data_IF_945292016741
#
_entry.id   IF_945292016741
#
_cell.length_a   1.000
_cell.length_b   1.000
_cell.length_c   1.000
_cell.angle_alpha   90.00
_cell.angle_beta   90.00
_cell.angle_gamma   90.00
#
_symmetry.space_group_name_H-M   'P 1'
#
loop_
_entity.id
_entity.type
_entity.pdbx_description
1 polymer ?
#
# COMPACT_ATOMS: atom_id res chain seq x y z
N UNK A 1 54.21 25.70 21.35
CA UNK A 1 53.44 26.45 21.40
C UNK A 1 52.47 27.03 20.25
N UNK A 2 52.94 26.51 19.39
CA UNK A 2 52.46 26.26 17.82
C UNK A 2 51.31 25.86 17.61
N UNK A 3 51.33 24.52 18.55
CA UNK A 3 50.20 23.03 18.28
C UNK A 3 48.65 23.89 18.62
N UNK A 4 48.57 24.66 20.16
CA UNK A 4 47.60 25.07 20.29
C UNK A 4 46.90 26.21 19.59
N UNK A 5 47.44 27.03 19.10
CA UNK A 5 47.19 28.21 17.96
C UNK A 5 46.10 27.54 17.02
N UNK A 6 46.10 26.60 16.22
CA UNK A 6 45.72 26.35 15.53
C UNK A 6 44.48 25.36 15.87
N UNK A 7 44.44 24.68 16.74
CA UNK A 7 42.97 24.21 17.41
C UNK A 7 42.05 25.34 17.94
N UNK A 8 42.55 26.55 18.41
CA UNK A 8 41.57 27.49 18.38
C UNK A 8 41.69 28.38 17.09
N UNK A 9 41.98 28.43 16.18
CA UNK A 9 41.27 29.01 14.51
C UNK A 9 40.29 27.92 14.36
N UNK A 10 40.61 26.72 14.75
CA UNK A 10 39.77 25.89 14.03
C UNK A 10 38.28 25.85 14.77
N UNK A 11 38.61 25.98 15.94
CA UNK A 11 37.30 25.84 16.69
C UNK A 11 36.57 27.19 16.43
N UNK A 12 37.11 28.78 16.12
CA UNK A 12 36.55 29.60 16.07
C UNK A 12 35.88 29.57 14.17
N UNK A 13 36.51 29.23 13.75
CA UNK A 13 36.00 28.39 12.22
C UNK A 13 34.79 28.01 12.08
N UNK A 14 34.49 27.14 12.62
CA UNK A 14 33.64 26.44 12.93
C UNK A 14 32.46 26.69 13.61
N UNK A 15 32.37 27.91 14.74
CA UNK A 15 31.21 28.28 15.01
C UNK A 15 30.96 30.10 14.37
N UNK A 16 31.91 30.15 13.33
CA UNK A 16 30.83 31.23 12.52
C UNK A 16 30.31 30.65 11.43
N UNK A 17 30.30 29.45 10.68
CA UNK A 17 29.45 29.02 9.97
C UNK A 17 28.31 28.32 10.07
N UNK A 18 27.79 28.47 11.33
CA UNK A 18 26.57 27.94 12.28
C UNK A 18 25.85 29.01 12.58
N UNK A 19 26.48 30.21 12.19
CA UNK A 19 25.47 31.78 12.67
C UNK A 19 24.69 32.08 10.72
N UNK A 20 24.80 31.93 9.81
CA UNK A 20 24.39 32.05 8.77
C UNK A 20 23.48 31.66 8.13
N UNK A 21 22.97 30.40 9.28
CA UNK A 21 21.82 29.54 8.23
C UNK A 21 20.51 29.97 9.38
N UNK A 22 20.27 30.87 9.82
CA UNK A 22 19.57 31.74 10.35
C UNK A 22 18.25 32.50 10.08
N UNK A 23 18.73 33.02 8.37
CA UNK A 23 18.16 34.56 8.21
C UNK A 23 18.22 33.59 6.83
N UNK A 24 16.48 33.00 6.72
CA UNK A 24 16.30 32.36 5.30
C UNK A 24 14.74 31.74 5.42
N UNK A 25 14.24 32.65 6.64
CA UNK A 25 12.49 32.63 6.62
C UNK A 25 12.13 34.15 6.14
N UNK A 26 12.33 34.03 4.36
CA UNK A 26 11.73 34.93 4.18
C UNK A 26 10.32 34.31 4.06
N UNK A 27 9.19 35.25 4.57
CA UNK A 27 8.28 35.20 4.36
C UNK A 27 7.70 34.86 3.15
N UNK A 28 7.48 34.18 2.80
CA UNK A 28 6.61 33.54 1.49
C UNK A 28 5.16 33.85 1.72
N UNK A 29 4.34 34.91 2.01
CA UNK A 29 3.23 34.59 1.42
C UNK A 29 2.83 33.74 0.28
N UNK A 30 3.16 32.63 0.86
CA UNK A 30 1.83 31.61 0.37
C UNK A 30 0.69 32.14 0.55
N UNK A 31 0.23 32.92 -0.66
CA UNK A 31 -1.67 33.12 -0.35
C UNK A 31 -1.95 31.55 -1.09
N UNK A 32 -2.27 31.46 0.21
CA UNK A 32 -3.45 29.73 0.35
C UNK A 32 -4.28 30.42 -0.58
N UNK A 33 -4.44 30.46 -1.72
CA UNK A 33 -5.57 30.31 -2.92
C UNK A 33 -6.18 29.45 -2.23
N UNK A 34 -7.61 29.52 -1.19
CA UNK A 34 -8.44 28.98 -0.80
C UNK A 34 -8.89 27.94 -1.83
N UNK A 35 -8.61 26.69 -1.78
CA UNK A 35 -9.53 25.72 -2.97
C UNK A 35 -10.74 26.07 -1.84
N UNK A 36 -11.51 26.66 -2.95
CA UNK A 36 -12.81 25.70 -2.41
C UNK A 36 -13.29 24.42 -2.28
N UNK A 37 -12.91 23.83 -1.04
CA UNK A 37 -13.68 22.67 -0.97
C UNK A 37 -15.24 21.98 -1.70
N UNK A 38 -14.79 21.98 -2.73
CA UNK A 38 -15.51 21.80 -3.67
C UNK A 38 -16.32 20.53 -3.35
N UNK A 39 -16.17 20.20 -2.05
CA UNK A 39 -16.73 18.74 -1.42
C UNK A 39 -16.21 17.22 -2.23
N UNK A 40 -15.41 17.56 -3.56
CA UNK A 40 -14.74 16.45 -4.05
C UNK A 40 -13.80 15.65 -3.30
N UNK A 41 -14.42 14.35 -2.69
CA UNK A 41 -13.44 13.53 -1.94
C UNK A 41 -12.32 12.76 -3.19
N UNK A 42 -11.31 12.63 -2.91
CA UNK A 42 -9.49 11.70 -3.50
C UNK A 42 -9.65 11.09 -2.66
N UNK A 43 -9.57 9.70 -3.34
CA UNK A 43 -9.11 8.34 -2.67
C UNK A 43 -8.42 8.05 -3.56
N UNK A 44 -6.73 7.53 -2.55
CA UNK A 44 -5.50 7.22 -3.44
C UNK A 44 -5.94 5.40 -3.37
N UNK A 45 -5.31 5.25 -4.42
CA UNK A 45 -6.02 3.48 -4.62
C UNK A 45 -4.81 3.25 -5.08
N UNK A 46 -3.84 2.04 -4.38
CA UNK A 46 -3.24 1.89 -4.92
C UNK A 46 -3.01 0.16 -4.94
N UNK A 47 -2.24 -0.47 -6.54
CA UNK A 47 -2.09 -1.57 -6.82
C UNK A 47 -0.63 -1.98 -7.23
N UNK A 48 -0.50 -2.91 -7.52
CA UNK A 48 0.38 -4.02 -8.84
C UNK A 48 0.45 -4.03 -9.86
N UNK A 49 -0.86 -3.75 -10.64
CA UNK A 49 -0.81 -4.00 -12.29
C UNK A 49 -0.97 -3.08 -13.19
N UNK A 50 0.71 -2.74 -13.52
CA UNK A 50 1.17 -1.87 -14.10
C UNK A 50 1.10 -2.09 -15.82
N UNK A 51 1.52 -3.06 -15.78
CA UNK A 51 1.64 -3.31 -17.55
C UNK A 51 0.13 -3.40 -18.26
N UNK A 52 0.27 -3.29 -19.56
CA UNK A 52 -1.15 -2.98 -19.69
C UNK A 52 -1.55 -4.65 -20.81
N UNK A 53 -0.64 -5.31 -20.74
CA UNK A 53 -1.57 -6.59 -20.97
C UNK A 53 -2.18 -7.33 -19.56
N UNK A 54 -1.73 -6.58 -18.55
CA UNK A 54 -2.67 -7.24 -17.25
C UNK A 54 -4.25 -6.95 -17.70
N UNK A 55 -4.58 -8.09 -17.67
CA UNK A 55 -6.41 -8.12 -17.48
C UNK A 55 -7.03 -7.29 -16.46
N UNK A 56 -6.27 -7.83 -15.30
CA UNK A 56 -7.54 -6.89 -14.07
C UNK A 56 -7.11 -5.54 -14.15
N UNK A 57 -5.68 -4.75 -14.58
CA UNK A 57 -6.10 -3.19 -14.86
C UNK A 57 -6.90 -3.02 -15.90
N UNK A 58 -7.05 -3.49 -16.59
CA UNK A 58 -8.13 -3.15 -17.67
C UNK A 58 -9.61 -3.11 -16.88
N UNK A 59 -10.01 -4.51 -15.99
CA UNK A 59 -10.87 -4.02 -15.17
C UNK A 59 -11.21 -3.59 -14.38
N UNK A 60 -10.11 -3.04 -13.29
CA UNK A 60 -9.95 -2.07 -12.40
C UNK A 60 -9.93 -0.85 -13.57
N UNK A 61 -9.36 -0.05 -13.76
CA UNK A 61 -9.96 1.01 -14.48
C UNK A 61 -11.39 1.24 -15.29
N UNK A 62 -12.13 0.14 -15.67
CA UNK A 62 -13.49 0.48 -15.88
C UNK A 62 -14.35 -0.01 -15.17
N UNK A 63 -13.85 -0.18 -13.59
CA UNK A 63 -14.73 -0.01 -12.26
C UNK A 63 -14.38 0.80 -12.07
N UNK A 64 -13.24 1.43 -11.70
CA UNK A 64 -13.18 3.43 -11.56
C UNK A 64 -13.76 3.68 -12.25
N UNK A 65 -13.97 4.34 -13.51
CA UNK A 65 -14.63 4.72 -14.37
C UNK A 65 -15.89 4.68 -13.96
N UNK A 66 -16.88 3.40 -13.76
CA UNK A 66 -18.32 3.07 -13.45
C UNK A 66 -18.44 3.84 -12.05
N UNK A 67 -17.35 3.57 -10.95
CA UNK A 67 -17.91 4.49 -9.51
C UNK A 67 -17.87 5.83 -9.94
N UNK A 68 -17.00 5.97 -10.47
CA UNK A 68 -16.62 8.10 -10.50
C UNK A 68 -17.60 8.70 -11.29
N UNK A 69 -18.82 7.30 -12.22
CA UNK A 69 -19.64 8.19 -12.80
C UNK A 69 -21.09 8.17 -11.68
N UNK A 70 -21.19 6.83 -10.90
CA UNK A 70 -22.40 7.12 -9.94
C UNK A 70 -21.61 7.62 -8.87
N UNK A 71 -20.65 8.07 -8.53
CA UNK A 71 -20.33 8.79 -6.90
C UNK A 71 -19.69 9.87 -7.86
N UNK A 72 -20.12 11.41 -8.77
CA UNK A 72 -19.44 12.26 -8.78
C UNK A 72 -18.37 13.41 -8.21
N UNK A 73 -18.71 13.50 -6.51
CA UNK A 73 -18.30 14.00 -5.78
C UNK A 73 -16.93 13.20 -5.54
N UNK A 74 -16.70 11.78 -5.88
CA UNK A 74 -15.52 11.23 -5.77
C UNK A 74 -14.73 10.91 -7.14
N UNK A 75 -13.00 11.57 -6.51
CA UNK A 75 -12.33 11.10 -7.33
C UNK A 75 -11.41 10.08 -6.89
N UNK A 76 -10.65 9.09 -8.46
CA UNK A 76 -9.82 7.64 -7.74
C UNK A 76 -8.45 8.24 -7.99
N UNK A 77 -7.60 8.23 -7.02
CA UNK A 77 -6.31 8.36 -7.79
C UNK A 77 -5.37 6.87 -7.46
N UNK A 78 -5.04 6.63 -9.01
CA UNK A 78 -4.48 5.44 -9.10
C UNK A 78 -3.11 5.48 -8.51
N UNK A 79 -2.28 5.05 -8.20
CA UNK A 79 -0.27 4.23 -8.34
C UNK A 79 -0.41 3.28 -8.42
N UNK A 80 0.23 2.80 -9.12
CA UNK A 80 0.60 1.39 -9.88
C UNK A 80 2.24 1.22 -10.11
N UNK A 81 2.79 0.05 -9.10
CA UNK A 81 3.85 -0.12 -9.94
C UNK A 81 4.16 -1.63 -10.52
N UNK A 82 5.44 -1.98 -10.84
CA UNK A 82 5.52 -3.65 -10.66
C UNK A 82 5.45 -4.33 -9.28
N UNK A 83 5.45 -5.39 -9.23
CA UNK A 83 4.94 -6.31 -8.35
C UNK A 83 6.46 -5.62 -6.79
N UNK A 84 7.50 -5.68 -7.42
CA UNK A 84 8.71 -6.03 -6.61
C UNK A 84 9.00 -4.36 -5.69
N UNK A 85 8.94 -3.60 -7.31
CA UNK A 85 9.09 -1.88 -6.54
C UNK A 85 7.58 -1.92 -5.58
N UNK A 86 6.44 -2.57 -5.91
CA UNK A 86 5.10 -2.03 -5.04
C UNK A 86 5.64 -2.44 -4.00
N UNK A 87 5.76 -3.90 -3.83
CA UNK A 87 6.13 -4.05 -2.63
C UNK A 87 7.35 -3.44 -1.46
N UNK A 88 8.30 -3.32 -2.24
CA UNK A 88 8.91 -2.37 -2.17
C UNK A 88 8.67 -0.90 -1.27
N UNK A 89 7.48 -0.16 -1.76
CA UNK A 89 7.45 0.90 -2.06
C UNK A 89 6.19 1.27 -0.80
N UNK A 90 5.48 0.12 -0.78
CA UNK A 90 4.10 -0.08 0.00
C UNK A 90 4.95 -0.24 1.52
N UNK A 91 5.74 -0.91 1.65
CA UNK A 91 6.42 -1.99 3.01
C UNK A 91 6.83 -0.75 3.69
N UNK A 92 7.89 0.73 2.96
CA UNK A 92 8.63 1.73 3.41
C UNK A 92 6.98 2.87 3.74
N UNK A 93 5.72 2.51 3.08
CA UNK A 93 5.08 3.73 3.53
C UNK A 93 4.23 3.39 4.73
N UNK A 94 4.28 1.92 4.84
CA UNK A 94 3.56 1.65 6.28
C UNK A 94 4.57 1.51 7.23
N UNK A 95 5.48 1.28 7.34
CA UNK A 95 6.87 1.77 8.25
C UNK A 95 6.89 3.21 8.61
N UNK A 96 6.20 4.41 8.18
CA UNK A 96 5.69 5.87 8.41
C UNK A 96 4.18 5.62 8.92
N UNK A 97 3.59 6.30 8.17
CA UNK A 97 2.23 7.19 8.47
C UNK A 97 0.99 6.70 7.36
N UNK A 98 1.92 6.14 6.30
CA UNK A 98 0.57 5.89 5.03
C UNK A 98 -0.08 6.76 5.07
N UNK A 99 -0.32 8.32 4.93
CA UNK A 99 -1.23 8.99 5.11
C UNK A 99 -1.60 9.21 3.22
N UNK A 100 -1.08 9.19 2.62
CA UNK A 100 -1.04 9.13 0.93
C UNK A 100 -1.81 7.88 0.53
N UNK A 101 -2.36 6.24 1.24
CA UNK A 101 -2.67 5.70 0.63
C UNK A 101 -4.32 5.30 1.76
N UNK A 102 -5.27 5.19 0.91
CA UNK A 102 -6.58 5.11 1.45
C UNK A 102 -7.14 3.68 1.41
N UNK A 103 -7.17 2.85 -0.17
CA UNK A 103 -7.54 1.51 -0.44
C UNK A 103 -5.67 1.45 -1.32
N UNK A 104 -5.91 -0.08 -0.81
CA UNK A 104 -4.40 -0.71 -1.26
C UNK A 104 -4.79 -2.31 -1.53
N UNK A 105 -4.51 -2.83 -2.66
CA UNK A 105 -4.11 -4.38 -2.90
C UNK A 105 -3.24 -4.78 -1.77
N UNK A 106 -3.15 -5.95 -1.58
CA UNK A 106 -2.19 -6.42 -0.68
C UNK A 106 -2.29 -8.44 -0.86
N UNK A 107 -1.28 -8.70 -0.17
CA UNK A 107 -1.62 -10.32 -0.11
C UNK A 107 -2.20 -10.77 1.43
N UNK A 108 -3.05 -11.63 1.75
CA UNK A 108 -3.38 -11.96 2.67
C UNK A 108 -2.35 -13.29 3.85
N UNK A 109 -2.74 -13.67 5.27
CA UNK A 109 -2.80 -14.80 5.46
C UNK A 109 -0.92 -13.35 6.58
N UNK A 110 -0.21 -13.90 6.87
CA UNK A 110 0.70 -13.25 7.66
C UNK A 110 1.58 -12.11 6.94
N UNK A 111 1.55 -11.78 5.64
CA UNK A 111 2.11 -10.51 5.42
C UNK A 111 0.51 -9.54 5.64
N UNK A 112 -0.65 -9.90 5.69
CA UNK A 112 -1.15 -8.70 5.94
C UNK A 112 -1.37 -8.70 8.24
N UNK A 113 -0.77 -9.70 8.42
CA UNK A 113 -1.26 -9.63 9.71
C UNK A 113 -0.74 -8.59 10.54
N UNK A 114 0.64 -8.38 10.06
CA UNK A 114 1.50 -7.43 10.09
C UNK A 114 0.86 -5.49 10.62
N UNK A 115 0.02 -5.80 8.88
CA UNK A 115 -0.61 -4.81 8.89
C UNK A 115 -1.85 -3.84 10.02
N UNK A 116 -2.82 -5.44 10.36
CA UNK A 116 -3.80 -5.31 11.36
C UNK A 116 -3.22 -5.36 12.51
N UNK A 117 -2.44 -6.33 13.07
CA UNK A 117 -1.56 -5.56 14.24
C UNK A 117 -0.85 -4.35 14.72
N UNK A 118 -0.55 -3.85 13.57
CA UNK A 118 -0.10 -2.39 13.78
C UNK A 118 -1.27 -1.05 13.48
N UNK A 119 -2.31 -1.49 13.31
CA UNK A 119 -3.32 -0.76 13.52
C UNK A 119 -3.23 0.26 12.33
N UNK A 120 -2.78 -0.41 11.11
CA UNK A 120 -2.24 0.59 9.78
C UNK A 120 -3.85 0.12 9.17
N UNK A 121 -4.78 -0.77 9.29
CA UNK A 121 -5.98 -1.06 8.59
C UNK A 121 -6.77 -1.51 9.11
N UNK A 122 -8.13 -1.01 8.44
CA UNK A 122 -9.22 -1.46 9.45
C UNK A 122 -10.20 -2.40 9.11
N UNK A 123 -11.37 -3.11 10.12
CA UNK A 123 -11.95 -3.92 10.42
C UNK A 123 -13.17 -3.32 8.98
N UNK A 124 -13.29 -4.15 8.38
CA UNK A 124 -14.68 -3.87 7.31
C UNK A 124 -15.85 -4.81 8.15
N UNK A 125 -16.17 -5.38 8.56
CA UNK A 125 -17.35 -5.77 9.00
C UNK A 125 -18.65 -5.03 9.20
N UNK A 126 -18.86 -3.83 9.49
CA UNK A 126 -19.64 -3.03 10.09
C UNK A 126 -19.94 -1.69 8.49
N UNK A 127 -19.10 -2.05 7.04
CA UNK A 127 -19.02 -1.63 6.03
C UNK A 127 -19.45 -2.47 4.82
N UNK A 128 -19.44 -3.89 5.17
CA UNK A 128 -19.87 -4.54 4.06
C UNK A 128 -21.00 -4.84 4.11
N UNK A 129 -21.89 -4.79 3.05
CA UNK A 129 -23.27 -5.55 2.32
C UNK A 129 -23.60 -6.48 2.59
N UNK A 130 -25.00 -6.72 2.69
CA UNK A 130 -25.23 -8.58 2.69
C UNK A 130 -24.91 -8.65 0.99
N UNK A 131 -25.27 -7.83 0.06
CA UNK A 131 -24.83 -8.23 -0.92
C UNK A 131 -23.62 -8.26 -1.41
N UNK A 132 -22.41 -7.57 -1.02
CA UNK A 132 -21.10 -7.83 -1.14
C UNK A 132 -20.63 -9.31 -0.19
N UNK A 133 -21.33 -9.40 1.14
CA UNK A 133 -20.92 -10.86 1.21
C UNK A 133 -21.32 -11.78 0.97
N UNK A 134 -22.65 -11.83 -0.06
CA UNK A 134 -23.07 -12.75 -0.66
C UNK A 134 -22.30 -13.45 -2.12
N UNK A 135 -21.88 -12.05 -2.53
CA UNK A 135 -21.01 -12.88 -3.95
C UNK A 135 -18.89 -13.41 -3.22
N UNK A 136 -18.99 -13.35 -2.35
CA UNK A 136 -17.80 -13.50 -1.86
C UNK A 136 -17.75 -15.08 -1.86
N UNK A 137 -16.69 -15.81 -2.62
CA UNK A 137 -16.71 -17.44 -2.20
C UNK A 137 -16.69 -17.65 -1.26
N UNK A 138 -17.21 -18.97 -0.79
CA UNK A 138 -17.09 -19.70 0.82
C UNK A 138 -15.27 -19.98 1.18
N UNK A 139 -15.21 -19.82 2.31
CA UNK A 139 -13.97 -19.48 2.43
C UNK A 139 -12.22 -18.60 2.03
N UNK A 140 -13.00 -17.81 0.95
CA UNK A 140 -12.21 -17.34 0.06
C UNK A 140 -12.15 -15.70 1.42
N UNK A 141 -12.22 -15.69 2.43
CA UNK A 141 -12.06 -14.54 3.21
C UNK A 141 -11.09 -14.77 4.28
N UNK A 142 -10.78 -16.06 4.40
CA UNK A 142 -10.07 -16.23 5.74
C UNK A 142 -8.60 -16.40 5.54
N UNK A 143 -8.15 -15.93 4.66
CA UNK A 143 -6.78 -15.33 4.93
C UNK A 143 -6.52 -13.90 5.22
N UNK A 144 -7.73 -13.09 5.55
CA UNK A 144 -7.93 -11.78 5.89
C UNK A 144 -8.80 -11.59 7.03
N UNK A 145 -9.05 -12.42 7.83
CA UNK A 145 -9.83 -12.35 9.15
C UNK A 145 -8.83 -12.73 10.15
N UNK A 146 -9.01 -12.17 11.04
CA UNK A 146 -7.59 -11.77 12.22
C UNK A 146 -8.87 -11.41 13.41
N UNK A 147 -8.49 -12.42 14.72
CA UNK A 147 -8.98 -11.98 15.78
C UNK A 147 -10.69 -11.66 15.57
N UNK A 148 -11.43 -12.65 14.73
CA UNK A 148 -12.97 -12.38 13.81
C UNK A 148 -13.42 -11.13 13.32
N UNK A 149 -12.64 -10.63 13.11
CA UNK A 149 -12.64 -9.28 12.12
C UNK A 149 -12.27 -9.99 10.51
N UNK A 150 -13.16 -9.12 9.88
CA UNK A 150 -12.50 -9.30 8.45
C UNK A 150 -11.83 -8.01 7.76
N UNK A 151 -10.79 -7.84 7.20
CA UNK A 151 -9.90 -7.02 7.42
C UNK A 151 -9.66 -6.36 5.81
N UNK A 152 -9.99 -7.24 4.90
CA UNK A 152 -9.74 -7.10 3.20
C UNK A 152 -11.04 -8.06 2.51
N UNK A 153 -11.42 -7.98 1.52
CA UNK A 153 -12.23 -8.23 0.55
C UNK A 153 -11.45 -9.44 -0.57
N UNK A 154 -11.66 -10.17 -0.70
CA UNK A 154 -10.83 -10.96 -2.10
C UNK A 154 -11.83 -10.53 -3.48
N UNK A 155 -10.65 -10.20 -3.74
CA UNK A 155 -10.83 -9.99 -5.75
C UNK A 155 -11.02 -10.73 -6.33
N UNK A 156 -9.78 -11.80 -6.65
CA UNK A 156 -10.01 -13.19 -7.03
C UNK A 156 -9.02 -14.17 -6.02
N UNK A 157 -9.42 -15.82 -6.18
CA UNK A 157 -9.25 -16.86 -6.02
C UNK A 157 -8.35 -17.35 -6.56
N UNK A 158 -6.91 -18.08 -6.20
CA UNK A 158 -5.84 -18.94 -7.23
C UNK A 158 -6.24 -20.24 -6.47
N UNK A 159 -5.99 -21.54 -7.28
CA UNK A 159 -5.94 -22.61 -6.60
C UNK A 159 -4.32 -23.04 -7.01
N UNK A 160 -3.57 -23.48 -5.79
CA UNK A 160 -2.58 -24.00 -6.07
C UNK A 160 -2.69 -25.41 -6.52
N UNK A 161 -1.95 -26.01 -6.98
CA UNK A 161 -2.50 -27.62 -7.35
C UNK A 161 -1.26 -28.49 -7.43
N UNK A 162 -1.01 -29.28 -7.02
CA UNK A 162 0.62 -30.62 -7.32
C UNK A 162 -0.06 -31.45 -8.47
N UNK A 163 1.23 -30.98 -9.24
CA UNK A 163 1.19 -32.06 -10.41
C UNK A 163 1.45 -33.08 -10.17
N UNK A 164 1.58 -34.36 -10.50
CA UNK A 164 2.71 -35.52 -10.06
C UNK A 164 2.88 -36.20 -10.98
N UNK A 165 3.70 -36.46 -11.86
CA UNK A 165 4.09 -37.27 -12.66
C UNK A 165 4.14 -39.01 -11.94
N UNK A 166 2.91 -39.48 -12.22
CA UNK A 166 2.84 -40.87 -11.90
C UNK A 166 3.51 -42.05 -12.30
N UNK A 167 3.93 -41.72 -13.42
CA UNK A 167 5.40 -42.91 -14.15
C UNK A 167 6.56 -42.68 -13.21
N UNK A 168 6.85 -41.83 -12.48
CA UNK A 168 8.02 -41.45 -11.94
C UNK A 168 7.65 -42.10 -10.54
N UNK A 169 6.55 -41.58 -9.93
CA UNK A 169 5.75 -42.51 -8.55
C UNK A 169 6.05 -43.70 -8.87
N UNK A 170 5.29 -44.68 -9.39
CA UNK A 170 5.41 -46.09 -9.71
C UNK A 170 6.56 -46.52 -9.87
N UNK A 171 7.42 -46.12 -10.77
CA UNK A 171 8.90 -46.55 -10.86
C UNK A 171 10.02 -46.18 -9.38
N UNK A 172 9.26 -45.30 -8.43
CA UNK A 172 9.53 -44.83 -7.31
C UNK A 172 9.66 -46.09 -6.04
N UNK A 173 8.20 -46.46 -6.49
CA UNK A 173 7.44 -47.25 -5.36
C UNK A 173 6.93 -46.28 -4.35
N UNK A 174 6.80 -45.05 -4.61
CA UNK A 174 5.76 -44.05 -3.85
C UNK A 174 4.68 -44.01 -3.92
N UNK A 175 3.63 -43.83 -3.26
CA UNK A 175 2.24 -43.50 -3.31
C UNK A 175 1.91 -42.03 -3.40
N UNK A 176 1.20 -42.02 -4.37
CA UNK A 176 0.49 -40.53 -5.16
C UNK A 176 0.28 -39.48 -3.60
N UNK A 177 0.23 -38.44 -3.43
CA UNK A 177 -0.69 -38.06 -2.57
C UNK A 177 -1.88 -37.97 -2.96
N UNK A 178 -3.15 -38.26 -1.80
CA UNK A 178 -4.26 -38.43 -1.67
C UNK A 178 -5.01 -36.88 -1.51
#
# INVERSE_FOLDING_TARGET
>A
MRKNFFKKVLAVTLASTMAFSMVGCGNSDSKSEGKKDDGTITLNVWHQWSNDTNELKGRYEEAVKAYEKDNPNVKIKTETLDTEAYKTKINAEFAGDAKGIDVFYWWGAGTAKKLVDAGKVMALDDYLTDDVKSRMVEGSTSAFEYDGKLYSTPMFSWYMTLFCNKTLFDKAGAKLPE
#
